data_IF_029207001003
#
_entry.id   IF_029207001003
#
_cell.length_a   1.000
_cell.length_b   1.000
_cell.length_c   1.000
_cell.angle_alpha   90.00
_cell.angle_beta   90.00
_cell.angle_gamma   90.00
#
_symmetry.space_group_name_H-M   'P 1'
#
loop_
_entity.id
_entity.type
_entity.pdbx_description
1 polymer ?
#
# COMPACT_ATOMS: atom_id res chain seq x y z
N UNK A 1 -9.58 21.33 -17.50
CA UNK A 1 -8.63 20.18 -17.71
C UNK A 1 -8.98 19.13 -16.25
N UNK A 2 -9.95 18.59 -16.52
CA UNK A 2 -10.08 17.47 -15.22
C UNK A 2 -8.72 16.56 -15.23
N UNK A 3 -7.57 16.91 -13.97
CA UNK A 3 -6.51 16.28 -13.74
C UNK A 3 -7.01 14.81 -13.13
N UNK A 4 -6.96 13.70 -14.44
CA UNK A 4 -7.49 12.51 -13.85
C UNK A 4 -6.70 12.28 -12.28
N UNK A 5 -7.25 12.81 -11.44
CA UNK A 5 -7.14 12.35 -9.98
C UNK A 5 -7.49 11.19 -9.70
N UNK A 6 -6.39 9.89 -10.33
CA UNK A 6 -5.97 8.81 -9.65
C UNK A 6 -6.67 8.49 -8.49
N UNK A 7 -7.87 7.91 -8.23
CA UNK A 7 -8.47 7.33 -6.96
C UNK A 7 -7.17 6.87 -6.19
N UNK A 8 -7.85 6.80 -5.12
CA UNK A 8 -7.09 5.52 -4.00
C UNK A 8 -6.74 4.38 -4.34
N UNK A 9 -8.55 4.24 -4.48
CA UNK A 9 -8.73 2.62 -5.23
C UNK A 9 -7.73 2.13 -6.44
N UNK A 10 -7.96 3.04 -7.21
CA UNK A 10 -7.17 2.60 -8.71
C UNK A 10 -5.63 2.60 -8.31
N UNK A 11 -5.12 3.76 -7.30
CA UNK A 11 -3.73 3.30 -7.42
C UNK A 11 -3.56 2.04 -6.40
N UNK A 12 -4.19 1.99 -5.44
CA UNK A 12 -4.40 0.47 -4.98
C UNK A 12 -4.44 -0.73 -5.85
N UNK A 13 -4.79 -0.61 -6.69
CA UNK A 13 -5.52 -1.63 -7.75
C UNK A 13 -4.04 -1.80 -8.53
N UNK A 14 -3.59 -0.33 -8.74
CA UNK A 14 -1.85 -0.81 -8.90
C UNK A 14 -0.92 -1.68 -8.67
N UNK A 15 -1.15 -0.74 -7.47
CA UNK A 15 -0.24 -1.82 -6.46
C UNK A 15 -0.58 -3.19 -5.94
N UNK A 16 -2.03 -3.65 -6.50
CA UNK A 16 -1.83 -4.93 -6.77
C UNK A 16 -1.18 -5.98 -7.70
N UNK A 17 -1.26 -5.23 -8.66
CA UNK A 17 -1.12 -5.41 -10.01
C UNK A 17 0.68 -5.57 -9.95
N UNK A 18 1.44 -4.96 -9.35
CA UNK A 18 2.68 -4.54 -9.23
C UNK A 18 3.25 -5.84 -8.27
N UNK A 19 2.59 -5.91 -7.08
CA UNK A 19 2.17 -7.31 -6.39
C UNK A 19 2.40 -8.30 -6.78
N UNK A 20 1.55 -8.64 -7.39
CA UNK A 20 1.22 -9.96 -8.23
C UNK A 20 2.64 -10.27 -9.46
N UNK A 21 3.11 -9.34 -9.95
CA UNK A 21 4.36 -9.44 -10.46
C UNK A 21 5.49 -9.39 -10.23
N UNK A 22 5.97 -9.31 -8.52
CA UNK A 22 6.80 -9.30 -7.98
C UNK A 22 7.66 -8.69 -7.50
N UNK A 23 6.78 -6.92 -8.19
CA UNK A 23 7.97 -5.83 -8.16
C UNK A 23 7.21 -4.78 -6.44
N UNK A 24 7.30 -6.09 -5.41
CA UNK A 24 7.31 -4.99 -4.09
C UNK A 24 7.07 -4.29 -3.53
N UNK A 25 8.43 -3.46 -4.04
CA UNK A 25 8.95 -2.05 -4.12
C UNK A 25 8.26 -1.32 -4.75
N UNK A 26 7.79 -1.00 -5.62
CA UNK A 26 6.48 -0.57 -6.65
C UNK A 26 5.59 -0.25 -5.71
N UNK A 27 5.10 -1.63 -5.62
CA UNK A 27 3.95 -1.75 -4.75
C UNK A 27 3.77 -0.81 -3.40
N UNK A 28 4.47 -0.96 -2.73
CA UNK A 28 4.87 -0.41 -1.38
C UNK A 28 4.90 1.15 -1.62
N UNK A 29 5.77 1.76 -2.72
CA UNK A 29 5.36 3.10 -2.98
C UNK A 29 3.93 3.80 -3.27
N UNK A 30 3.00 2.98 -4.25
CA UNK A 30 1.67 2.87 -4.98
C UNK A 30 0.87 2.73 -3.54
N UNK A 31 1.21 1.80 -2.62
CA UNK A 31 0.12 1.61 -1.37
C UNK A 31 0.55 2.70 -0.29
N UNK A 32 2.03 4.12 -0.21
CA UNK A 32 2.44 4.73 0.33
C UNK A 32 1.24 6.16 -0.54
N UNK A 33 0.99 5.91 -1.61
CA UNK A 33 0.42 7.11 -1.81
C UNK A 33 -1.04 7.20 -1.82
N UNK A 34 -1.26 6.01 -2.29
CA UNK A 34 -2.99 5.40 -1.64
C UNK A 34 -3.28 6.27 -0.59
N UNK A 35 -2.58 5.57 0.63
CA UNK A 35 -2.45 6.09 2.28
C UNK A 35 -2.42 7.66 2.49
N UNK A 36 -1.62 8.20 1.35
CA UNK A 36 -1.83 9.90 1.50
C UNK A 36 -2.82 10.48 0.96
N UNK A 37 -3.22 9.70 -0.14
CA UNK A 37 -4.51 10.03 -0.56
C UNK A 37 -5.96 9.73 0.01
N UNK A 38 -5.91 8.56 1.55
CA UNK A 38 -6.84 8.02 1.69
C UNK A 38 -6.44 6.93 2.94
N UNK A 39 -6.49 7.64 3.97
CA UNK A 39 -5.58 6.00 5.50
C UNK A 39 -6.86 5.37 5.31
N UNK A 40 -6.76 4.67 4.88
CA UNK A 40 -7.37 2.40 5.51
C UNK A 40 -6.67 1.87 5.50
N UNK A 41 -7.08 1.41 6.53
CA UNK A 41 -6.85 0.14 7.02
C UNK A 41 -5.97 -1.17 6.25
N UNK A 42 -7.04 -1.55 4.79
CA UNK A 42 -6.66 -2.38 3.85
C UNK A 42 -5.20 -1.67 2.88
N UNK A 43 -4.82 -0.67 2.94
CA UNK A 43 -4.00 -0.09 2.17
C UNK A 43 -2.29 -0.54 3.38
N UNK A 44 -2.62 -0.23 4.60
CA UNK A 44 -1.65 -0.73 5.24
C UNK A 44 -1.00 -1.93 5.41
N UNK A 45 -2.31 -3.05 5.48
CA UNK A 45 -2.17 -4.36 5.26
C UNK A 45 -1.87 -5.87 4.00
N UNK A 46 -2.46 -4.56 3.14
CA UNK A 46 -1.36 -4.59 1.76
C UNK A 46 0.03 -4.45 1.62
N UNK A 47 0.39 -3.13 1.80
CA UNK A 47 1.74 -2.69 2.04
C UNK A 47 2.76 -3.03 3.40
N UNK A 48 2.19 -3.78 3.97
CA UNK A 48 2.37 -5.04 4.96
C UNK A 48 2.83 -6.26 4.06
N UNK A 49 1.89 -6.15 3.76
CA UNK A 49 2.17 -7.85 2.99
C UNK A 49 3.81 -7.82 1.83
N UNK A 50 3.97 -6.44 1.49
CA UNK A 50 4.49 -6.35 0.16
C UNK A 50 6.26 -6.00 0.94
N UNK A 51 5.88 -5.69 2.37
CA UNK A 51 7.17 -5.22 3.00
C UNK A 51 7.59 -7.13 3.41
N UNK A 52 6.60 -7.65 4.04
CA UNK A 52 7.08 -9.15 4.41
C UNK A 52 7.54 -9.89 2.89
N UNK A 53 6.89 -9.73 1.52
CA UNK A 53 7.27 -10.34 0.82
C UNK A 53 8.77 -9.99 0.34
N UNK A 54 9.38 -8.82 0.43
CA UNK A 54 10.86 -8.05 0.55
C UNK A 54 11.33 -8.82 1.89
N UNK A 55 11.41 -9.33 2.89
CA UNK A 55 11.94 -9.80 3.92
C UNK A 55 12.03 -8.56 5.31
N UNK A 56 11.26 -7.53 5.00
CA UNK A 56 11.49 -6.17 5.78
C UNK A 56 10.30 -6.21 6.88
N UNK A 57 10.48 -7.13 7.68
CA UNK A 57 9.45 -7.61 8.50
C UNK A 57 9.49 -6.24 9.70
N UNK A 58 10.36 -5.58 9.89
CA UNK A 58 10.48 -4.24 10.87
C UNK A 58 9.20 -2.98 10.02
N UNK A 59 9.44 -3.09 8.83
CA UNK A 59 8.40 -2.08 7.85
C UNK A 59 6.94 -2.75 8.13
N UNK A 60 6.72 -4.07 7.83
CA UNK A 60 5.18 -4.38 7.92
C UNK A 60 4.35 -4.67 9.37
N UNK A 61 5.75 -4.91 10.72
CA UNK A 61 5.31 -4.35 11.67
C UNK A 61 4.81 -3.16 12.27
N UNK A 62 5.44 -1.85 11.61
CA UNK A 62 4.78 -0.93 11.98
C UNK A 62 3.82 -0.16 11.38
N UNK A 63 3.35 -0.85 9.94
CA UNK A 63 2.15 -0.47 8.86
C UNK A 63 0.99 -1.59 9.55
N UNK A 64 1.02 -2.57 10.45
CA UNK A 64 0.05 -3.32 10.89
C UNK A 64 -0.30 -3.16 11.95
N UNK A 65 0.99 -2.39 12.80
CA UNK A 65 0.12 -1.21 14.14
C UNK A 65 -0.60 -0.13 13.74
N UNK A 66 -0.23 0.52 12.68
CA UNK A 66 -0.98 1.74 11.68
C UNK A 66 -2.59 1.38 11.44
N UNK A 67 -2.41 0.07 10.79
CA UNK A 67 -3.80 -0.66 10.27
C UNK A 67 -4.42 -1.12 11.70
N UNK A 68 -4.05 -1.27 12.59
CA UNK A 68 -5.11 -1.80 13.78
C UNK A 68 -5.26 -0.43 14.73
N UNK A 69 -4.65 0.91 14.63
CA UNK A 69 -4.83 2.18 15.26
C UNK A 69 -6.28 2.67 14.68
N UNK A 70 -6.23 2.32 13.77
CA UNK A 70 -7.01 3.22 12.58
C UNK A 70 -8.53 2.74 12.34
N UNK A 71 -8.81 1.00 13.71
CA UNK A 71 -9.83 0.63 13.89
C UNK A 71 -11.52 1.56 14.39
#
# INVERSE_FOLDING_TARGET
MVKRDCTAEEIKEYANEEFYLGDYKVAIALYTKAIEMESRAVYHGNRAAAFMMLGLYRGAIVDCHRAFEHR
#
